data_IF_846019156491
#
_entry.id   IF_846019156491
#
_cell.length_a   1.000
_cell.length_b   1.000
_cell.length_c   1.000
_cell.angle_alpha   90.00
_cell.angle_beta   90.00
_cell.angle_gamma   90.00
#
_symmetry.space_group_name_H-M   'P 1'
#
loop_
_entity.id
_entity.type
_entity.pdbx_description
1 polymer ?
#
# COMPACT_ATOMS: atom_id res chain seq x y z
N UNK A 1 13.85 -6.15 10.21
CA UNK A 1 13.22 -4.81 10.56
C UNK A 1 12.25 -4.73 9.73
N UNK A 2 10.86 -4.30 9.91
CA UNK A 2 9.79 -4.25 9.02
C UNK A 2 9.67 -2.62 8.99
N UNK A 3 10.36 -2.81 7.13
CA UNK A 3 10.23 -1.14 6.59
C UNK A 3 9.08 -0.37 6.61
N UNK A 4 7.89 -1.03 6.32
CA UNK A 4 6.52 -0.48 6.27
C UNK A 4 6.28 -0.35 7.71
N UNK A 5 6.55 -1.01 8.85
CA UNK A 5 5.94 -0.23 9.86
C UNK A 5 6.71 1.15 10.20
N UNK A 6 7.91 0.90 10.23
CA UNK A 6 8.62 2.26 10.39
C UNK A 6 8.36 3.45 9.79
N UNK A 7 8.04 3.52 8.30
CA UNK A 7 8.08 4.58 7.55
C UNK A 7 5.64 4.93 7.63
N UNK A 8 5.50 4.06 8.55
CA UNK A 8 4.28 4.25 8.72
C UNK A 8 3.99 5.13 9.66
N UNK A 9 4.76 4.84 11.01
CA UNK A 9 5.31 5.75 12.18
C UNK A 9 5.61 6.94 11.67
N UNK A 10 6.53 6.99 10.50
CA UNK A 10 6.97 8.87 10.05
C UNK A 10 6.05 9.46 9.27
N UNK A 11 4.88 8.38 8.70
CA UNK A 11 3.79 9.40 7.78
C UNK A 11 2.60 9.82 9.03
N UNK A 12 2.23 10.96 9.27
CA UNK A 12 1.11 11.45 9.92
C UNK A 12 0.43 10.95 9.96
N UNK A 13 0.05 10.57 8.80
CA UNK A 13 -1.33 10.03 8.52
C UNK A 13 -1.70 9.09 9.22
N UNK A 14 -1.14 7.94 8.62
CA UNK A 14 -0.95 6.51 8.77
C UNK A 14 -0.62 6.61 10.67
N UNK A 15 0.39 7.00 11.14
CA UNK A 15 0.53 7.28 12.58
C UNK A 15 -0.58 7.54 13.71
N UNK A 16 -1.77 8.58 12.60
CA UNK A 16 -2.59 8.69 13.94
C UNK A 16 -3.78 7.47 13.62
N UNK A 17 -3.93 7.18 12.53
CA UNK A 17 -4.83 6.37 12.15
C UNK A 17 -4.57 4.70 12.63
N UNK A 18 -3.33 4.99 12.73
CA UNK A 18 -2.91 3.58 13.50
C UNK A 18 -3.08 3.43 15.26
N UNK A 19 -3.22 4.93 15.80
CA UNK A 19 -3.68 5.11 16.98
C UNK A 19 -4.50 4.85 17.15
N UNK A 20 -6.06 5.52 16.30
CA UNK A 20 -7.04 5.42 15.89
C UNK A 20 -8.04 4.14 16.25
N UNK A 21 -6.89 3.45 15.28
CA UNK A 21 -7.24 1.69 15.38
C UNK A 21 -6.91 1.23 16.60
N UNK A 22 -5.99 1.24 17.28
CA UNK A 22 -5.67 0.74 18.58
C UNK A 22 -5.91 1.22 19.60
N UNK A 23 -6.49 2.33 19.75
CA UNK A 23 -7.45 2.34 20.98
C UNK A 23 -8.99 2.78 20.82
N UNK A 24 -9.37 2.22 19.50
CA UNK A 24 -10.64 2.33 19.34
C UNK A 24 -11.47 3.75 19.17
N UNK A 25 -10.47 5.17 18.90
CA UNK A 25 -10.99 6.22 19.22
C UNK A 25 -11.07 7.19 18.28
N UNK A 26 -11.97 7.53 17.05
CA UNK A 26 -11.95 7.81 16.34
C UNK A 26 -12.31 9.36 16.44
N UNK A 27 -11.94 10.70 15.75
CA UNK A 27 -11.91 11.68 16.20
C UNK A 27 -13.75 11.76 15.25
N UNK A 28 -14.47 13.07 16.18
CA UNK A 28 -16.16 13.02 15.83
C UNK A 28 -16.09 13.78 14.16
N UNK A 29 -15.08 14.51 14.00
CA UNK A 29 -15.24 15.45 12.74
C UNK A 29 -13.38 15.02 12.11
N UNK A 30 -13.30 13.72 11.37
CA UNK A 30 -11.86 13.33 10.77
C UNK A 30 -11.63 14.75 9.39
N UNK A 31 -9.85 14.58 9.90
CA UNK A 31 -9.43 15.57 8.68
C UNK A 31 -9.54 14.97 7.15
N UNK A 32 -9.44 15.87 5.84
CA UNK A 32 -9.58 15.17 4.56
C UNK A 32 -8.84 13.97 4.92
N UNK A 33 -7.52 13.94 4.99
CA UNK A 33 -6.26 12.85 4.95
C UNK A 33 -6.96 11.53 5.58
N UNK A 34 -7.70 11.67 6.79
CA UNK A 34 -8.51 10.73 7.38
C UNK A 34 -9.57 10.20 7.07
N UNK A 35 -10.37 10.82 6.76
CA UNK A 35 -11.75 10.69 6.43
C UNK A 35 -12.21 9.40 5.69
N UNK A 36 -11.31 9.05 4.70
CA UNK A 36 -11.20 7.61 3.86
C UNK A 36 -11.38 6.68 5.05
N UNK A 37 -10.04 6.54 5.88
CA UNK A 37 -9.80 5.27 6.59
C UNK A 37 -11.15 5.73 8.22
N UNK A 38 -11.32 6.86 8.17
CA UNK A 38 -12.77 6.71 9.06
C UNK A 38 -13.87 6.48 8.52
N UNK A 39 -13.99 6.05 7.51
CA UNK A 39 -14.99 5.31 6.34
C UNK A 39 -14.79 3.50 6.44
N UNK A 40 -13.58 3.19 6.70
CA UNK A 40 -13.28 2.11 6.31
C UNK A 40 -13.23 1.16 7.87
N UNK A 41 -12.86 2.42 8.56
CA UNK A 41 -12.45 1.62 9.87
C UNK A 41 -12.85 0.63 10.40
N UNK A 42 -14.40 -0.01 10.54
CA UNK A 42 -14.51 -1.37 10.85
C UNK A 42 -14.04 -2.61 10.02
N UNK A 43 -13.49 -2.17 8.87
CA UNK A 43 -12.25 -3.40 8.11
C UNK A 43 -10.74 -3.31 8.16
N UNK A 44 -10.85 -2.47 9.28
CA UNK A 44 -9.19 -1.87 9.44
C UNK A 44 -8.47 -3.03 10.76
N UNK A 45 -7.51 -3.75 10.40
CA UNK A 45 -6.53 -3.95 11.18
C UNK A 45 -5.37 -3.64 11.48
N UNK A 46 -4.72 -3.98 12.37
CA UNK A 46 -3.50 -3.99 12.72
C UNK A 46 -2.76 -5.21 12.87
N UNK A 47 -2.04 -5.96 12.28
CA UNK A 47 -0.67 -6.53 12.56
C UNK A 47 1.00 -6.59 12.09
N UNK A 48 1.37 -7.15 12.71
CA UNK A 48 3.02 -6.82 13.14
C UNK A 48 3.40 -5.00 12.78
N UNK A 49 2.57 -3.97 13.52
CA UNK A 49 2.74 -3.07 13.20
C UNK A 49 2.11 -2.18 11.90
N UNK A 50 2.43 -2.87 11.11
CA UNK A 50 1.23 -2.34 9.70
C UNK A 50 -0.15 -2.57 10.22
N UNK A 51 -0.85 -1.57 9.47
CA UNK A 51 -2.44 -1.07 9.32
C UNK A 51 -2.49 -2.15 7.76
N UNK A 52 -3.88 -2.75 8.27
CA UNK A 52 -4.40 -3.29 6.99
C UNK A 52 -6.04 -3.46 6.56
N UNK A 53 -6.38 -3.49 5.32
CA UNK A 53 -7.91 -3.02 4.94
C UNK A 53 -8.43 -4.16 4.44
N UNK A 54 -8.99 -5.21 5.09
CA UNK A 54 -8.89 -6.36 5.00
C UNK A 54 -7.81 -7.12 4.34
N UNK A 55 -7.80 -8.02 3.42
CA UNK A 55 -6.39 -8.41 3.26
C UNK A 55 -4.74 -7.49 3.21
N UNK A 56 -5.37 -6.35 3.01
CA UNK A 56 -4.33 -5.95 1.80
C UNK A 56 -3.57 -4.75 3.01
N UNK A 57 -2.43 -5.16 2.71
CA UNK A 57 -1.38 -4.29 3.43
C UNK A 57 -1.45 -2.86 2.97
N UNK A 58 -1.92 -1.14 4.39
CA UNK A 58 -1.90 -0.08 3.95
C UNK A 58 -0.29 0.25 3.31
N UNK A 59 0.23 0.85 2.28
CA UNK A 59 1.17 1.20 2.24
C UNK A 59 1.63 2.85 2.31
N UNK A 60 2.52 3.12 2.95
CA UNK A 60 2.96 4.42 3.23
C UNK A 60 3.52 5.05 1.92
N UNK A 61 2.85 6.54 1.57
CA UNK A 61 3.61 7.49 0.68
C UNK A 61 4.63 6.64 0.08
N UNK A 62 5.68 7.04 0.87
CA UNK A 62 7.51 6.74 0.62
C UNK A 62 7.47 5.48 -0.59
N UNK A 63 6.52 4.49 -0.07
CA UNK A 63 6.61 3.33 -0.95
C UNK A 63 6.18 2.86 -1.79
N UNK A 64 4.80 4.18 -2.24
CA UNK A 64 4.07 3.77 -3.61
C UNK A 64 4.60 3.59 -4.60
N UNK A 65 5.88 4.38 -4.67
CA UNK A 65 6.68 4.60 -6.08
C UNK A 65 7.12 3.04 -6.83
N UNK A 66 7.72 1.99 -5.07
CA UNK A 66 8.21 1.26 -5.03
C UNK A 66 7.23 -0.27 -5.32
N UNK A 67 6.67 0.17 -4.71
CA UNK A 67 5.25 -0.95 -4.56
C UNK A 67 4.53 -1.03 -6.35
N UNK A 68 4.54 0.27 -6.88
CA UNK A 68 4.05 0.37 -8.66
C UNK A 68 5.15 -0.44 -9.40
N UNK A 69 6.37 -0.01 -9.34
CA UNK A 69 7.70 -0.51 -10.02
C UNK A 69 7.84 -2.14 -10.06
N UNK A 70 7.41 -2.94 -8.70
CA UNK A 70 7.13 -3.96 -8.35
C UNK A 70 5.83 -5.41 -9.14
N UNK A 71 4.88 -4.14 -9.22
CA UNK A 71 3.51 -4.20 -9.73
C UNK A 71 3.45 -4.36 -11.64
N UNK A 72 4.71 -3.64 -11.88
CA UNK A 72 5.06 -3.14 -13.59
C UNK A 72 6.11 -4.03 -13.83
N UNK A 73 6.64 -4.99 -12.29
CA UNK A 73 7.71 -6.03 -12.88
C UNK A 73 6.89 -6.95 -13.64
N UNK A 74 7.65 -7.78 -14.93
CA UNK A 74 6.84 -8.48 -15.98
C UNK A 74 5.78 -8.46 -17.16
N UNK A 75 5.97 -6.88 -16.63
CA UNK A 75 5.21 -6.04 -17.79
C UNK A 75 3.67 -6.75 -18.41
N UNK A 76 3.15 -7.39 -16.82
CA UNK A 76 1.87 -7.98 -17.00
C UNK A 76 0.72 -7.24 -17.59
N UNK A 77 0.70 -6.15 -18.21
CA UNK A 77 -0.09 -5.16 -19.04
C UNK A 77 -1.26 -4.37 -17.78
N UNK A 78 -1.52 -3.53 -18.59
CA UNK A 78 -3.17 -2.80 -17.23
C UNK A 78 -3.68 -3.42 -16.11
N UNK A 79 -4.39 -3.97 -17.21
CA UNK A 79 -5.64 -4.77 -16.24
C UNK A 79 -5.24 -6.17 -15.25
N UNK A 80 -3.81 -7.26 -15.82
CA UNK A 80 -3.34 -7.83 -14.51
C UNK A 80 -2.66 -6.95 -13.40
N UNK A 81 -1.85 -5.88 -13.70
CA UNK A 81 -1.40 -5.42 -12.79
C UNK A 81 -2.26 -4.24 -12.05
N UNK A 82 -3.58 -3.94 -12.43
CA UNK A 82 -4.74 -3.49 -12.19
C UNK A 82 -5.28 -4.09 -10.65
N UNK A 83 -5.46 -5.81 -11.24
CA UNK A 83 -5.91 -6.79 -10.55
C UNK A 83 -4.96 -7.12 -9.14
N UNK A 84 -3.18 -7.05 -9.19
CA UNK A 84 -2.50 -7.41 -8.45
C UNK A 84 -2.60 -6.42 -7.33
N UNK A 85 -2.33 -5.03 -7.86
CA UNK A 85 -2.49 -3.81 -6.48
C UNK A 85 -3.87 -4.24 -5.81
N UNK A 86 -5.13 -4.37 -6.63
CA UNK A 86 -6.44 -4.33 -5.79
C UNK A 86 -5.81 -5.65 -4.78
N UNK A 87 -5.40 -6.55 -4.78
CA UNK A 87 -5.08 -7.91 -4.05
C UNK A 87 -4.54 -7.67 -2.93
N UNK A 88 -3.52 -7.01 -2.80
CA UNK A 88 -2.41 -7.18 -2.04
C UNK A 88 -2.48 -5.93 -1.12
N UNK A 89 -2.38 -4.33 -1.65
CA UNK A 89 -2.02 -3.36 -1.71
C UNK A 89 -2.94 -2.22 -1.33
N UNK A 90 -3.17 -1.69 -0.25
CA UNK A 90 -3.74 -0.09 -0.24
C UNK A 90 -3.54 1.02 0.13
N UNK A 91 -3.29 2.28 -0.51
CA UNK A 91 -3.67 3.62 -0.19
C UNK A 91 -4.26 4.16 -0.78
N UNK A 92 -4.89 5.64 0.23
CA UNK A 92 -6.22 6.35 -0.54
C UNK A 92 -5.97 6.88 -2.34
N UNK A 93 -6.96 6.44 -2.67
CA UNK A 93 -6.98 6.41 -3.80
C UNK A 93 -6.38 5.66 -5.02
N UNK A 94 -5.65 4.91 -4.11
CA UNK A 94 -4.68 3.87 -5.39
C UNK A 94 -5.46 3.45 -6.81
N UNK A 95 -6.90 3.00 -6.76
CA UNK A 95 -7.73 3.12 -8.19
C UNK A 95 -7.25 4.38 -9.10
N UNK A 96 -7.34 5.48 -8.64
CA UNK A 96 -7.46 7.09 -9.33
C UNK A 96 -5.79 6.89 -9.69
N UNK A 97 -4.67 6.32 -9.13
CA UNK A 97 -3.49 6.27 -9.53
C UNK A 97 -3.12 6.46 -10.80
N UNK A 98 -2.59 7.34 -11.85
CA UNK A 98 -2.57 7.67 -12.82
C UNK A 98 -0.79 6.46 -13.59
N UNK A 99 -0.24 6.72 -12.23
CA UNK A 99 0.85 5.72 -12.42
C UNK A 99 0.58 4.06 -12.87
N UNK A 100 -0.69 3.37 -12.55
CA UNK A 100 -1.36 2.37 -12.70
C UNK A 100 -1.45 2.49 -14.27
N UNK A 101 -1.48 2.90 -15.13
CA UNK A 101 -1.25 3.06 -16.17
C UNK A 101 0.34 2.69 -16.76
N UNK A 102 0.41 1.91 -17.88
CA UNK A 102 1.83 1.37 -18.46
C UNK A 102 3.05 2.16 -19.10
N UNK A 103 2.45 3.67 -18.76
CA UNK A 103 3.63 4.51 -19.65
C UNK A 103 4.54 4.90 -18.12
N UNK A 104 5.27 4.07 -17.54
CA UNK A 104 6.55 3.77 -17.07
C UNK A 104 7.90 3.81 -18.07
N UNK A 105 9.12 5.21 -17.96
CA UNK A 105 10.17 4.65 -18.72
C UNK A 105 10.78 3.60 -18.63
N UNK A 106 11.06 2.70 -19.17
CA UNK A 106 12.16 1.57 -18.91
C UNK A 106 13.66 2.30 -17.85
N UNK A 107 13.89 2.21 -16.50
CA UNK A 107 14.79 2.66 -15.96
C UNK A 107 16.20 1.80 -16.56
N UNK A 108 17.32 2.77 -16.18
CA UNK A 108 18.16 2.26 -16.93
C UNK A 108 18.58 1.38 -15.96
N UNK A 109 18.97 0.15 -15.73
CA UNK A 109 19.70 -1.03 -15.03
C UNK A 109 18.80 -2.30 -14.62
N UNK A 110 17.60 -2.05 -14.92
CA UNK A 110 16.55 -3.15 -14.30
C UNK A 110 16.98 -4.71 -15.01
N UNK A 111 17.19 -5.46 -14.65
CA UNK A 111 17.65 -7.04 -15.31
C UNK A 111 16.22 -7.35 -15.30
N UNK A 112 15.52 -8.33 -15.91
CA UNK A 112 14.68 -9.39 -15.80
C UNK A 112 15.44 -10.36 -15.61
N UNK A 113 14.33 -10.74 -14.04
CA UNK A 113 14.80 -12.25 -13.61
C UNK A 113 13.55 -13.27 -14.24
N UNK A 114 14.11 -14.02 -15.15
CA UNK A 114 13.13 -14.84 -15.71
C UNK A 114 12.90 -16.35 -14.11
N UNK A 115 12.55 -16.16 -13.62
CA UNK A 115 11.65 -16.99 -12.75
C UNK A 115 10.42 -16.89 -11.89
N UNK A 116 9.59 -17.52 -12.24
CA UNK A 116 8.32 -18.14 -11.03
C UNK A 116 8.85 -17.77 -9.62
N UNK A 117 8.27 -16.77 -8.93
CA UNK A 117 8.53 -16.56 -7.43
C UNK A 117 6.95 -16.07 -6.98
N UNK A 118 5.71 -17.26 -6.17
CA UNK A 118 4.86 -16.70 -5.29
C UNK A 118 5.82 -16.27 -4.13
N UNK A 119 5.12 -15.37 -3.79
CA UNK A 119 5.82 -15.37 -2.17
C UNK A 119 6.89 -13.90 -2.48
N UNK A 120 6.08 -12.09 -2.49
CA UNK A 120 7.13 -11.43 -2.32
C UNK A 120 6.89 -9.88 -1.21
N UNK A 121 5.97 -10.24 -0.50
CA UNK A 121 4.93 -9.44 0.50
C UNK A 121 5.27 -9.40 1.72
N UNK A 122 5.97 -10.49 2.69
CA UNK A 122 6.23 -11.27 4.16
C UNK A 122 7.37 -12.12 3.66
N UNK A 123 8.38 -11.67 4.81
CA UNK A 123 9.55 -12.13 4.73
C UNK A 123 10.99 -11.76 4.46
N UNK A 124 12.13 -10.82 5.07
CA UNK A 124 12.12 -11.01 7.04
C UNK A 124 12.53 -9.63 7.16
#
# INVERSE_FOLDING_TARGET
MNMIAEESAKDDTLKNVISYVQKDKWPHKPSPDVVRYFALRQSLAIQDDCLFFGPRIVIPSKFHRRVLQLLHDGHPGTTRMKMLARSYVYWTNITKDRSICPKMPKLPGYRKSSSENRAFLLAD
#
